data_IF_590293268057
#
_entry.id   IF_590293268057
#
_cell.length_a   1.000
_cell.length_b   1.000
_cell.length_c   1.000
_cell.angle_alpha   90.00
_cell.angle_beta   90.00
_cell.angle_gamma   90.00
#
_symmetry.space_group_name_H-M   'P 1'
#
loop_
_entity.id
_entity.type
_entity.pdbx_description
1 polymer ?
#
# COMPACT_ATOMS: atom_id res chain seq x y z
N UNK A 1 26.51 9.23 -3.74
CA UNK A 1 25.86 10.38 -2.09
C UNK A 1 25.12 10.02 -2.12
N UNK A 2 24.10 9.39 -0.49
CA UNK A 2 22.70 9.67 -0.39
C UNK A 2 21.78 11.00 0.05
N UNK A 3 21.46 11.55 -0.70
CA UNK A 3 21.01 13.03 0.21
C UNK A 3 20.64 12.73 1.75
N UNK A 4 20.73 13.52 2.72
CA UNK A 4 21.04 13.42 4.36
C UNK A 4 19.63 12.89 4.58
N UNK A 5 18.96 11.82 5.32
CA UNK A 5 17.41 11.70 5.31
C UNK A 5 16.77 12.34 5.97
N UNK A 6 15.97 12.51 5.88
CA UNK A 6 14.63 14.40 6.18
C UNK A 6 14.35 13.89 7.42
N UNK A 7 14.38 14.20 8.94
CA UNK A 7 13.75 14.21 10.12
C UNK A 7 12.17 14.45 9.89
N UNK A 8 11.92 13.27 11.21
CA UNK A 8 10.52 12.94 10.66
C UNK A 8 9.21 13.96 10.37
N UNK A 9 9.70 15.16 11.43
CA UNK A 9 8.09 16.26 11.03
C UNK A 9 8.31 16.39 9.49
N UNK A 10 9.16 16.08 9.02
CA UNK A 10 8.94 16.39 7.34
C UNK A 10 8.87 15.41 6.74
N UNK A 11 9.32 14.42 7.04
CA UNK A 11 8.91 13.14 6.45
C UNK A 11 7.63 12.80 6.44
N UNK A 12 6.94 13.06 7.99
CA UNK A 12 5.31 12.75 7.73
C UNK A 12 4.60 13.91 6.98
N UNK A 13 4.90 15.36 6.85
CA UNK A 13 4.47 16.47 6.10
C UNK A 13 4.33 15.50 4.71
N UNK A 14 5.22 14.92 4.05
CA UNK A 14 5.48 14.64 2.72
C UNK A 14 4.63 13.25 2.20
N UNK A 15 4.84 12.31 3.49
CA UNK A 15 3.53 10.97 3.60
C UNK A 15 1.66 11.92 3.31
N UNK A 16 1.69 12.78 4.54
CA UNK A 16 0.28 13.35 4.17
C UNK A 16 -0.51 14.45 2.76
N UNK A 17 0.80 14.88 2.32
CA UNK A 17 0.89 15.74 1.02
C UNK A 17 0.63 14.53 -0.19
N UNK A 18 1.62 13.56 -0.21
CA UNK A 18 1.64 12.42 -1.23
C UNK A 18 -0.07 12.02 -1.56
N UNK A 19 -0.54 10.94 0.04
CA UNK A 19 -1.19 10.50 0.36
C UNK A 19 -2.80 11.44 -0.34
N UNK A 20 -2.65 12.57 0.54
CA UNK A 20 -4.04 13.53 0.23
C UNK A 20 -3.70 13.90 -1.47
N UNK A 21 -2.59 14.31 -2.18
CA UNK A 21 -2.95 14.52 -3.83
C UNK A 21 -3.54 12.86 -4.29
N UNK A 22 -3.08 12.06 -3.52
CA UNK A 22 -3.17 10.38 -4.54
C UNK A 22 -5.08 10.60 -4.26
N UNK A 23 -5.22 10.67 -3.07
CA UNK A 23 -6.84 10.58 -2.82
C UNK A 23 -7.97 12.25 -3.76
N UNK A 24 -7.54 12.79 -4.24
CA UNK A 24 -8.19 14.02 -4.44
C UNK A 24 -8.06 13.73 -6.25
N UNK A 25 -7.06 13.01 -6.25
CA UNK A 25 -7.02 12.80 -7.94
C UNK A 25 -8.38 12.04 -8.26
N UNK A 26 -9.07 12.59 -9.21
CA UNK A 26 -9.76 11.76 -9.85
C UNK A 26 -9.47 10.84 -11.06
N UNK A 27 -10.01 9.29 -11.34
CA UNK A 27 -8.82 8.30 -12.03
C UNK A 27 -8.72 9.00 -13.29
N UNK A 28 -7.29 8.58 -13.92
CA UNK A 28 -7.14 8.73 -15.12
C UNK A 28 -7.94 7.94 -16.03
N UNK A 29 -8.74 7.04 -16.02
CA UNK A 29 -9.61 7.02 -16.89
C UNK A 29 -10.94 6.42 -16.19
N UNK A 30 -12.02 6.98 -16.65
CA UNK A 30 -13.32 6.20 -15.87
C UNK A 30 -13.57 4.99 -16.66
N UNK A 31 -13.85 3.73 -16.25
CA UNK A 31 -13.50 2.53 -16.97
C UNK A 31 -14.66 2.67 -17.67
N UNK A 32 -14.76 2.46 -19.44
CA UNK A 32 -15.96 2.51 -20.05
C UNK A 32 -17.00 1.66 -19.43
N UNK A 33 -18.15 2.12 -19.13
CA UNK A 33 -19.57 1.57 -18.70
C UNK A 33 -20.04 1.36 -20.19
N UNK A 34 -20.00 -0.34 -20.45
CA UNK A 34 -20.62 -0.64 -21.79
C UNK A 34 -21.93 -1.25 -20.95
N UNK A 35 -23.14 -1.03 -21.92
CA UNK A 35 -24.10 -1.25 -21.20
C UNK A 35 -24.66 -2.48 -21.48
N UNK A 36 -25.26 -3.40 -20.60
CA UNK A 36 -25.10 -4.96 -20.56
C UNK A 36 -23.68 -5.96 -20.17
N UNK A 37 -23.04 -5.19 -20.00
CA UNK A 37 -22.06 -5.88 -19.07
C UNK A 37 -21.79 -5.47 -17.27
N UNK A 38 -22.07 -6.31 -16.60
CA UNK A 38 -22.18 -6.20 -14.96
C UNK A 38 -20.51 -6.17 -14.78
N UNK A 39 -20.17 -5.01 -13.94
CA UNK A 39 -18.90 -4.14 -13.66
C UNK A 39 -18.50 -5.15 -12.29
N UNK A 40 -17.37 -6.21 -12.37
CA UNK A 40 -16.80 -7.32 -11.49
C UNK A 40 -16.07 -6.41 -10.55
N UNK A 41 -16.18 -6.88 -9.20
CA UNK A 41 -15.13 -6.55 -7.80
C UNK A 41 -14.30 -7.49 -7.52
N UNK A 42 -12.64 -7.51 -7.82
CA UNK A 42 -12.03 -8.61 -7.70
C UNK A 42 -11.01 -8.31 -6.87
N UNK A 43 -11.02 -9.20 -5.33
CA UNK A 43 -9.94 -8.76 -4.38
C UNK A 43 -8.64 -10.10 -4.53
N UNK A 44 -7.19 -9.32 -4.38
CA UNK A 44 -6.04 -10.16 -4.17
C UNK A 44 -5.23 -9.76 -3.21
N UNK A 45 -4.48 -10.44 -2.61
CA UNK A 45 -3.17 -9.48 -1.80
C UNK A 45 -2.23 -11.04 -1.96
N UNK A 46 -0.89 -10.51 -1.40
CA UNK A 46 0.54 -11.79 -1.14
C UNK A 46 0.44 -12.37 -2.91
N UNK A 47 0.87 -11.06 -3.93
CA UNK A 47 1.40 -11.47 -5.12
C UNK A 47 2.65 -11.68 -4.87
N UNK A 48 3.62 -11.01 -3.84
CA UNK A 48 5.14 -11.60 -4.03
C UNK A 48 5.24 -11.93 -5.62
N UNK A 49 5.64 -10.65 -6.08
CA UNK A 49 5.79 -10.91 -7.83
C UNK A 49 7.92 -10.85 -7.79
N UNK A 50 7.93 -11.49 -6.77
CA UNK A 50 9.32 -11.46 -6.27
C UNK A 50 9.80 -12.71 -6.46
N UNK A 51 9.21 -13.56 -6.46
CA UNK A 51 8.42 -14.58 -7.27
C UNK A 51 8.59 -14.99 -8.54
N UNK A 52 10.01 -15.45 -9.21
CA UNK A 52 9.65 -15.86 -10.30
C UNK A 52 8.00 -16.25 -11.16
N UNK A 53 7.96 -17.17 -10.81
CA UNK A 53 6.78 -18.19 -11.04
C UNK A 53 5.23 -17.14 -10.57
N UNK A 54 5.10 -16.44 -9.68
CA UNK A 54 4.09 -15.11 -9.64
C UNK A 54 4.32 -14.16 -10.47
N UNK A 55 5.50 -13.68 -10.73
CA UNK A 55 5.40 -12.42 -11.84
C UNK A 55 4.93 -13.02 -13.33
N UNK A 56 5.46 -14.76 -13.58
CA UNK A 56 5.04 -15.24 -14.61
C UNK A 56 3.65 -14.86 -14.62
N UNK A 57 3.07 -15.41 -13.45
CA UNK A 57 1.59 -15.31 -13.58
C UNK A 57 0.94 -13.97 -13.89
N UNK A 58 1.93 -12.95 -13.15
CA UNK A 58 0.91 -11.49 -13.15
C UNK A 58 1.26 -11.17 -14.95
N UNK A 59 2.38 -11.76 -15.07
CA UNK A 59 2.20 -11.23 -17.15
C UNK A 59 1.36 -12.00 -17.94
N UNK A 60 1.01 -12.86 -17.34
CA UNK A 60 -0.28 -13.91 -18.50
C UNK A 60 -1.75 -13.25 -18.09
N UNK A 61 -1.69 -12.16 -17.05
CA UNK A 61 -2.99 -11.69 -16.81
C UNK A 61 -3.49 -10.57 -18.68
N UNK A 62 -4.35 -11.28 -19.01
CA UNK A 62 -4.99 -10.70 -20.08
C UNK A 62 -5.29 -9.24 -20.44
N UNK A 63 -3.99 -8.63 -21.37
CA UNK A 63 -4.28 -7.31 -21.51
C UNK A 63 -5.26 -7.10 -22.99
N UNK A 64 -5.97 -8.28 -23.19
CA UNK A 64 -6.78 -7.86 -24.24
C UNK A 64 -8.46 -7.52 -24.12
N UNK A 65 -8.35 -7.29 -22.95
CA UNK A 65 -9.59 -6.45 -22.42
C UNK A 65 -10.72 -6.90 -21.41
N UNK A 66 -10.38 -8.00 -21.28
CA UNK A 66 -11.12 -8.97 -20.56
C UNK A 66 -11.73 -8.26 -19.01
N UNK A 67 -10.69 -7.32 -18.67
CA UNK A 67 -10.92 -6.51 -17.12
C UNK A 67 -11.09 -5.43 -17.26
N UNK A 68 -11.28 -4.82 -18.33
CA UNK A 68 -11.47 -3.66 -19.35
C UNK A 68 -12.31 -2.61 -17.93
N UNK A 69 -13.18 -3.17 -17.72
CA UNK A 69 -14.49 -2.69 -16.93
C UNK A 69 -14.68 -3.16 -15.57
N UNK A 70 -13.88 -3.95 -14.86
CA UNK A 70 -14.00 -4.19 -13.61
C UNK A 70 -12.70 -3.55 -12.97
N UNK A 71 -12.90 -3.77 -11.16
CA UNK A 71 -12.28 -3.40 -10.60
C UNK A 71 -11.11 -4.33 -9.51
N UNK A 72 -10.33 -4.01 -9.30
CA UNK A 72 -9.29 -5.01 -8.60
C UNK A 72 -8.57 -4.13 -7.59
N UNK A 73 -8.92 -4.63 -6.44
CA UNK A 73 -8.55 -4.30 -5.08
C UNK A 73 -7.17 -5.03 -4.32
N UNK A 74 -5.98 -4.77 -4.32
CA UNK A 74 -4.68 -5.21 -4.29
C UNK A 74 -4.45 -5.07 -2.45
N UNK A 75 -4.60 -5.78 -2.25
CA UNK A 75 -4.79 -5.34 -0.52
C UNK A 75 -2.93 -6.19 0.22
N UNK A 76 -1.64 -5.45 -0.66
CA UNK A 76 -0.52 -4.93 0.12
C UNK A 76 0.13 -6.46 -0.16
N UNK A 77 1.71 -6.86 -0.14
CA UNK A 77 2.45 -7.43 -0.29
C UNK A 77 2.42 -8.08 -1.58
N UNK A 78 3.48 -7.16 -2.59
CA UNK A 78 3.14 -6.84 -3.85
C UNK A 78 4.46 -7.64 -4.67
N UNK A 79 5.67 -6.91 -3.89
CA UNK A 79 7.13 -6.75 -4.07
C UNK A 79 8.05 -6.26 -2.93
N UNK A 80 8.59 -6.72 -3.06
CA UNK A 80 9.88 -5.91 -1.73
C UNK A 80 10.96 -4.69 -2.46
N UNK A 81 11.04 -4.46 -4.17
CA UNK A 81 11.86 -3.88 -4.80
C UNK A 81 11.24 -3.01 -5.36
N UNK A 82 11.14 -1.83 -4.95
CA UNK A 82 10.71 -0.64 -5.75
C UNK A 82 10.57 -0.82 -7.65
N UNK A 83 11.09 -1.09 -8.03
CA UNK A 83 11.29 -1.46 -9.48
C UNK A 83 10.49 -2.81 -10.09
N UNK A 84 10.42 -3.63 -9.13
CA UNK A 84 9.44 -4.99 -9.37
C UNK A 84 7.61 -4.41 -9.14
N UNK A 85 8.09 -3.89 -7.88
CA UNK A 85 6.49 -3.44 -7.72
C UNK A 85 5.84 -2.15 -8.46
N UNK A 86 7.17 -1.23 -9.14
CA UNK A 86 6.05 -0.60 -10.17
C UNK A 86 5.95 -1.22 -11.24
N UNK A 87 6.64 -2.20 -12.06
CA UNK A 87 6.34 -3.53 -13.13
C UNK A 87 5.07 -4.28 -12.98
N UNK A 88 4.76 -4.27 -11.89
CA UNK A 88 3.42 -5.20 -10.94
C UNK A 88 2.31 -4.33 -11.25
N UNK A 89 2.14 -2.89 -10.79
CA UNK A 89 1.49 -2.51 -10.94
C UNK A 89 0.96 -1.41 -11.97
N UNK A 90 2.04 -1.46 -12.70
CA UNK A 90 2.06 -0.85 -13.83
C UNK A 90 1.16 -1.92 -15.47
N UNK A 91 1.19 -3.16 -14.90
CA UNK A 91 0.48 -4.61 -15.47
C UNK A 91 -0.76 -4.61 -14.79
N UNK A 92 -0.83 -4.05 -13.75
CA UNK A 92 -2.52 -3.96 -12.81
C UNK A 92 -3.43 -3.32 -13.44
N UNK A 93 -2.53 -1.71 -13.56
CA UNK A 93 -3.25 -0.36 -14.19
C UNK A 93 -3.57 -0.67 -15.85
N UNK A 94 -3.16 -1.01 -16.06
CA UNK A 94 -3.31 -1.49 -17.49
C UNK A 94 -4.38 -2.54 -17.92
N UNK A 95 -4.35 -3.62 -16.87
CA UNK A 95 -5.26 -4.66 -17.19
C UNK A 95 -6.86 -4.73 -16.76
N UNK A 96 -6.87 -3.63 -15.70
CA UNK A 96 -8.19 -3.68 -14.92
C UNK A 96 -8.82 -1.75 -15.27
N UNK A 97 -10.00 -2.03 -15.32
CA UNK A 97 -10.85 -0.48 -15.30
C UNK A 97 -10.53 0.46 -14.38
N UNK A 98 -10.59 -0.66 -13.22
CA UNK A 98 -9.99 0.30 -11.35
C UNK A 98 -8.77 -0.30 -10.61
N UNK A 99 -7.79 -0.35 -10.49
CA UNK A 99 -7.44 -0.38 -9.26
C UNK A 99 -7.18 0.48 -8.16
N UNK A 100 -7.15 -0.32 -7.01
CA UNK A 100 -7.39 0.14 -5.52
C UNK A 100 -6.01 -0.43 -5.43
N UNK A 101 -5.16 0.24 -4.19
CA UNK A 101 -4.26 -0.54 -3.96
C UNK A 101 -3.94 0.00 -2.54
N UNK A 102 -3.18 -0.43 -1.26
CA UNK A 102 -2.83 -0.34 -0.40
C UNK A 102 -1.63 -1.03 0.34
N UNK A 103 -0.35 -0.18 0.57
CA UNK A 103 0.80 -1.07 0.63
C UNK A 103 0.67 -1.95 1.89
N UNK A 104 1.21 -3.32 2.07
CA UNK A 104 1.81 -4.09 2.70
C UNK A 104 2.70 -3.69 3.42
N UNK A 105 3.18 -4.99 4.58
CA UNK A 105 4.48 -4.56 5.19
C UNK A 105 5.79 -4.55 4.32
N UNK A 106 5.94 -5.77 3.50
CA UNK A 106 6.84 -6.41 2.26
C UNK A 106 6.87 -5.50 1.18
N UNK A 107 5.46 -4.28 0.72
CA UNK A 107 6.16 -3.78 0.05
C UNK A 107 6.99 -2.28 0.73
N UNK A 108 7.00 -2.14 1.82
CA UNK A 108 7.59 -1.14 2.18
C UNK A 108 8.99 -1.53 3.19
N UNK A 109 9.51 -2.79 2.90
CA UNK A 109 11.16 -3.43 3.31
C UNK A 109 11.94 -2.50 2.44
N UNK A 110 12.63 -2.24 3.02
CA UNK A 110 14.22 -1.63 2.69
C UNK A 110 15.30 -2.20 3.41
N UNK A 111 15.61 -3.21 2.40
CA UNK A 111 16.52 -4.44 2.54
C UNK A 111 17.64 -4.70 1.08
N UNK A 112 18.84 -5.36 1.42
CA UNK A 112 19.41 -5.28 -0.13
C UNK A 112 19.53 -3.96 -0.85
N UNK A 113 19.05 -4.45 -1.93
CA UNK A 113 19.56 -3.68 -2.96
C UNK A 113 18.74 -1.58 -2.95
N UNK A 114 17.72 -2.10 -1.84
CA UNK A 114 16.54 -0.88 -1.77
C UNK A 114 17.21 -0.17 -0.85
N UNK A 115 18.10 -0.32 0.05
CA UNK A 115 19.15 0.54 1.10
C UNK A 115 19.96 1.86 0.08
N UNK A 116 19.91 1.38 -1.48
CA UNK A 116 20.71 2.25 -2.75
C UNK A 116 19.49 3.52 -2.44
N UNK A 117 18.49 3.16 -2.68
CA UNK A 117 17.20 4.24 -3.27
C UNK A 117 16.40 4.46 -1.58
N UNK A 118 16.04 4.02 -0.71
CA UNK A 118 16.12 4.43 0.32
C UNK A 118 16.40 4.23 1.39
N UNK A 119 16.53 5.94 2.59
CA UNK A 119 17.24 5.49 3.86
C UNK A 119 16.60 5.12 4.81
N UNK A 120 15.16 5.14 4.82
CA UNK A 120 14.38 4.76 5.65
C UNK A 120 12.34 4.18 4.25
N UNK A 121 12.02 3.33 4.99
CA UNK A 121 10.56 2.85 4.72
C UNK A 121 9.31 3.68 4.49
N UNK A 122 9.52 4.84 5.29
CA UNK A 122 8.84 6.22 5.45
C UNK A 122 9.10 6.94 3.52
N UNK A 123 9.98 7.08 2.94
CA UNK A 123 10.73 8.07 2.32
C UNK A 123 10.09 6.58 1.22
N UNK A 124 10.47 5.22 1.32
CA UNK A 124 9.68 4.34 0.41
C UNK A 124 8.02 4.39 0.02
N UNK A 125 7.49 4.41 1.12
CA UNK A 125 6.33 5.27 1.40
C UNK A 125 6.01 6.00 0.58
N UNK A 126 6.59 7.14 0.87
CA UNK A 126 5.93 8.05 -0.20
C UNK A 126 6.02 8.69 -1.75
N UNK A 127 7.17 7.29 -2.00
CA UNK A 127 7.58 6.83 -3.46
C UNK A 127 6.19 5.84 -3.78
N UNK A 128 6.16 5.20 -3.04
CA UNK A 128 4.80 4.09 -3.55
C UNK A 128 3.51 4.85 -3.65
N UNK A 129 3.33 5.70 -3.07
CA UNK A 129 1.85 6.80 -3.11
C UNK A 129 2.23 7.56 -4.12
N UNK A 130 3.11 7.99 -4.49
CA UNK A 130 3.35 8.84 -5.66
C UNK A 130 3.52 8.14 -6.97
N UNK A 131 3.83 6.65 -7.04
CA UNK A 131 3.63 6.28 -8.14
C UNK A 131 2.55 5.40 -8.26
N UNK A 132 1.76 5.04 -7.20
CA UNK A 132 0.03 4.67 -7.49
C UNK A 132 -0.48 5.92 -8.28
N UNK A 133 -0.13 7.11 -7.50
CA UNK A 133 -0.78 8.42 -7.93
C UNK A 133 -0.69 8.67 -9.93
N UNK A 134 0.89 7.89 -10.17
CA UNK A 134 0.89 8.51 -11.86
C UNK A 134 -0.01 7.45 -12.33
N UNK A 135 0.28 6.07 -12.06
CA UNK A 135 -0.84 5.38 -12.16
C UNK A 135 -2.27 4.96 -12.42
N UNK A 136 -2.84 6.62 -11.65
CA UNK A 136 -4.25 6.67 -11.45
C UNK A 136 -4.59 5.52 -10.88
N UNK A 137 -3.97 4.81 -9.51
CA UNK A 137 -4.55 3.78 -8.56
C UNK A 137 -5.13 4.30 -7.59
N UNK A 138 -6.05 4.37 -7.18
CA UNK A 138 -7.18 4.52 -6.08
C UNK A 138 -6.54 4.59 -4.60
N UNK A 139 -6.03 5.25 -3.94
CA UNK A 139 -5.56 5.16 -2.38
C UNK A 139 -6.30 5.45 -1.41
N UNK A 140 -7.51 6.29 -1.70
CA UNK A 140 -8.73 6.62 -0.74
C UNK A 140 -10.03 6.37 -1.13
N UNK A 141 -10.71 6.04 -0.54
CA UNK A 141 -12.50 5.59 -0.86
C UNK A 141 -13.39 6.55 -2.41
N UNK A 142 -13.69 5.32 -2.85
CA UNK A 142 -14.51 5.73 -3.86
C UNK A 142 -15.47 4.74 -4.13
N UNK A 143 -16.63 5.30 -4.90
CA UNK A 143 -17.94 4.37 -5.41
C UNK A 143 -17.48 3.88 -6.59
N UNK A 144 -17.88 2.70 -6.88
CA UNK A 144 -18.12 1.58 -7.68
C UNK A 144 -19.22 0.87 -8.10
N UNK A 145 -19.72 1.72 -9.00
CA UNK A 145 -21.31 1.06 -8.95
C UNK A 145 -22.24 1.92 -7.84
N UNK A 146 -22.81 0.60 -7.11
CA UNK A 146 -23.74 1.08 -5.80
C UNK A 146 -23.36 0.62 -4.51
N UNK A 147 -21.98 0.03 -5.27
CA UNK A 147 -20.52 -0.15 -3.75
C UNK A 147 -19.98 0.61 -3.56
N UNK A 148 -19.59 1.53 -2.22
CA UNK A 148 -18.31 2.27 -1.96
C UNK A 148 -17.02 0.88 -1.90
N UNK A 149 -16.44 1.18 -2.12
CA UNK A 149 -14.85 0.66 -1.89
C UNK A 149 -14.05 1.37 -0.83
N UNK A 150 -13.56 0.76 0.40
CA UNK A 150 -12.64 2.19 1.31
C UNK A 150 -11.24 1.67 1.66
N UNK A 151 -9.97 1.69 0.76
CA UNK A 151 -8.61 1.22 1.52
C UNK A 151 -8.43 1.88 2.85
N UNK A 152 -8.10 0.74 3.66
CA UNK A 152 -7.84 1.32 5.15
C UNK A 152 -6.15 1.37 5.78
N UNK A 153 -5.56 2.57 5.98
CA UNK A 153 -3.80 2.31 6.70
C UNK A 153 -3.99 1.90 8.21
N UNK A 154 -3.44 0.51 7.89
CA UNK A 154 -3.22 0.14 9.42
C UNK A 154 -1.76 -0.75 9.34
N UNK A 155 -1.35 -1.18 10.73
CA UNK A 155 0.13 -1.84 11.26
C UNK A 155 -0.35 -3.12 11.97
N UNK A 156 0.27 -4.04 12.02
CA UNK A 156 0.55 -4.76 13.06
C UNK A 156 1.36 -4.44 14.33
N UNK A 157 0.50 -4.46 15.58
CA UNK A 157 1.04 -3.92 16.75
C UNK A 157 1.01 -5.92 17.52
N UNK A 158 1.49 -5.63 18.51
CA UNK A 158 1.79 -7.04 19.53
C UNK A 158 0.62 -6.77 20.41
N UNK A 159 0.26 -6.24 20.83
CA UNK A 159 -1.24 -6.16 21.40
C UNK A 159 -2.23 -6.89 21.40
N UNK A 160 -2.27 -7.89 19.56
CA UNK A 160 -3.30 -8.78 19.30
C UNK A 160 -2.96 -9.89 19.45
N UNK A 161 -1.45 -9.75 19.87
CA UNK A 161 -1.31 -11.30 19.73
C UNK A 161 -1.58 -11.46 21.52
N UNK A 162 -2.51 -12.91 22.03
CA UNK A 162 -3.01 -13.38 22.88
C UNK A 162 -2.32 -14.52 23.07
N UNK A 163 -2.00 -15.53 22.20
CA UNK A 163 -1.04 -16.46 22.98
C UNK A 163 0.05 -16.11 23.92
N UNK A 164 0.42 -17.45 24.22
CA UNK A 164 1.46 -17.54 25.49
C UNK A 164 2.87 -17.37 24.83
N UNK A 165 3.58 -16.50 25.26
CA UNK A 165 5.42 -16.12 24.70
C UNK A 165 5.79 -17.65 24.84
N UNK A 166 6.52 -17.79 23.15
CA UNK A 166 7.25 -18.64 23.39
C UNK A 166 8.54 -18.77 24.15
N UNK A 167 8.74 -19.82 24.59
CA UNK A 167 10.10 -20.06 25.10
C UNK A 167 11.59 -20.30 24.14
N UNK A 168 11.17 -19.49 23.68
CA UNK A 168 12.23 -18.74 22.56
C UNK A 168 13.13 -17.51 23.42
N UNK A 169 14.38 -17.51 23.56
CA UNK A 169 15.55 -16.52 23.52
C UNK A 169 15.14 -15.34 22.61
N UNK A 170 14.42 -14.36 23.40
CA UNK A 170 13.99 -13.04 23.24
C UNK A 170 14.39 -12.87 21.59
N UNK A 171 15.99 -12.70 21.07
CA UNK A 171 16.41 -12.27 20.03
C UNK A 171 16.02 -13.31 18.96
N UNK A 172 15.38 -14.35 19.14
CA UNK A 172 15.46 -15.43 18.11
C UNK A 172 14.14 -14.97 17.22
N UNK A 173 12.68 -14.59 18.27
CA UNK A 173 11.21 -14.17 17.39
C UNK A 173 11.56 -13.06 16.90
N UNK A 174 11.85 -12.18 16.74
CA UNK A 174 12.84 -10.79 16.02
C UNK A 174 13.23 -11.34 15.00
N UNK A 175 14.40 -12.48 14.67
CA UNK A 175 14.21 -12.94 13.54
C UNK A 175 13.78 -13.51 12.22
N UNK A 176 12.56 -14.37 12.64
CA UNK A 176 11.50 -14.97 11.89
C UNK A 176 10.49 -13.92 11.59
N UNK A 177 9.96 -12.87 12.25
CA UNK A 177 9.24 -11.86 11.69
C UNK A 177 10.42 -10.49 11.19
N UNK A 178 10.32 -10.90 9.44
CA UNK A 178 11.21 -10.21 8.42
C UNK A 178 10.98 -8.55 8.97
N UNK A 179 9.63 -8.01 8.82
CA UNK A 179 9.40 -6.87 9.33
C UNK A 179 10.41 -6.05 10.59
N UNK A 180 10.27 -6.41 11.30
CA UNK A 180 10.82 -6.14 12.56
C UNK A 180 12.58 -5.14 12.05
N UNK A 181 13.21 -5.97 11.30
CA UNK A 181 14.10 -5.89 10.73
C UNK A 181 14.58 -5.33 9.05
N UNK A 182 13.44 -5.55 8.30
CA UNK A 182 13.46 -5.07 7.49
C UNK A 182 12.79 -4.01 6.79
N UNK A 183 11.68 -3.52 7.19
CA UNK A 183 11.12 -1.61 7.49
C UNK A 183 12.03 -1.19 8.66
N UNK A 184 11.95 -0.32 8.23
CA UNK A 184 13.35 0.85 8.75
C UNK A 184 12.59 2.32 9.08
N UNK A 185 12.29 2.69 10.16
CA UNK A 185 11.78 3.79 10.50
C UNK A 185 12.65 4.55 10.81
N UNK A 186 12.27 6.33 10.78
CA UNK A 186 13.14 7.15 11.43
C UNK A 186 12.85 6.93 12.75
N UNK A 187 14.27 7.67 13.44
CA UNK A 187 14.46 7.18 14.83
C UNK A 187 13.78 8.00 15.73
N UNK A 188 13.04 9.12 15.52
CA UNK A 188 12.00 9.84 16.12
C UNK A 188 10.51 10.14 15.83
N UNK A 189 10.61 8.78 14.89
CA UNK A 189 8.62 8.47 14.61
C UNK A 189 8.54 8.00 15.85
N UNK A 190 7.14 7.85 16.33
CA UNK A 190 6.37 6.97 17.29
C UNK A 190 6.93 5.65 17.26
N UNK A 191 6.88 4.83 18.04
CA UNK A 191 7.05 3.44 18.30
C UNK A 191 8.22 2.82 17.56
N UNK A 192 8.85 3.42 16.45
CA UNK A 192 9.82 3.39 15.56
C UNK A 192 10.80 2.19 15.85
N UNK A 193 11.50 1.94 17.42
CA UNK A 193 12.47 1.32 17.75
C UNK A 193 11.70 0.68 18.41
N UNK A 194 10.59 0.48 18.45
CA UNK A 194 9.86 -1.14 19.29
C UNK A 194 9.01 -1.71 18.38
N UNK A 195 9.50 -3.52 18.22
CA UNK A 195 8.76 -4.51 17.11
C UNK A 195 7.46 -4.47 17.75
N UNK A 196 6.52 -4.42 16.65
CA UNK A 196 4.84 -4.40 17.33
C UNK A 196 4.27 -3.27 18.50
N UNK A 197 5.34 -2.09 18.12
CA UNK A 197 4.43 -1.03 18.64
C UNK A 197 3.32 -0.61 18.53
N UNK A 198 2.66 -0.40 19.83
CA UNK A 198 1.16 0.01 19.71
C UNK A 198 1.23 1.56 18.84
N UNK A 199 2.16 2.49 19.12
CA UNK A 199 2.32 4.07 18.81
C UNK A 199 2.58 4.23 17.24
N UNK A 200 2.91 3.05 16.86
CA UNK A 200 3.45 2.69 15.37
C UNK A 200 2.33 2.41 14.50
N UNK A 201 1.37 1.67 15.19
CA UNK A 201 0.56 1.24 14.62
C UNK A 201 -1.02 2.51 14.54
N UNK A 202 -0.92 3.07 15.96
CA UNK A 202 -1.08 4.28 15.64
C UNK A 202 -1.29 5.12 14.59
N UNK A 203 -0.16 5.36 14.50
CA UNK A 203 0.59 6.66 13.15
C UNK A 203 -0.29 5.98 11.60
N UNK A 204 -0.38 4.73 11.43
CA UNK A 204 -1.03 4.27 10.44
C UNK A 204 -2.57 4.27 10.46
N UNK A 205 -2.95 4.12 11.34
CA UNK A 205 -4.49 4.54 11.41
C UNK A 205 -4.64 5.44 11.43
N UNK A 206 -4.22 6.21 11.91
CA UNK A 206 -4.44 8.27 12.08
C UNK A 206 -4.39 9.04 10.40
N UNK A 207 -3.40 7.75 9.36
CA UNK A 207 -3.65 8.44 8.03
C UNK A 207 -5.27 8.06 7.53
N UNK A 208 -5.91 7.06 8.32
CA UNK A 208 -7.28 6.90 7.40
C UNK A 208 -8.19 8.06 7.88
N UNK A 209 -8.00 9.25 8.97
CA UNK A 209 -8.55 10.44 9.03
C UNK A 209 -8.62 10.89 7.45
N UNK A 210 -7.52 11.08 7.12
CA UNK A 210 -7.55 12.00 5.49
C UNK A 210 -8.74 11.05 4.29
N UNK A 211 -8.65 9.85 4.80
CA UNK A 211 -9.66 9.08 3.73
C UNK A 211 -10.80 9.45 4.18
N UNK A 212 -11.13 9.14 5.49
CA UNK A 212 -12.76 9.49 6.33
C UNK A 212 -13.24 10.58 5.71
N UNK A 213 -12.68 11.84 5.74
CA UNK A 213 -13.30 12.93 5.83
C UNK A 213 -14.06 13.16 4.01
N UNK A 214 -13.60 12.73 3.57
CA UNK A 214 -14.22 12.25 2.23
C UNK A 214 -15.10 11.74 1.98
N UNK A 215 -15.66 10.59 2.72
CA UNK A 215 -16.82 10.21 2.50
C UNK A 215 -17.86 10.62 3.45
N UNK A 216 -17.49 11.69 4.81
CA UNK A 216 -18.56 12.22 5.14
C UNK A 216 -18.83 13.61 4.11
N UNK A 217 -18.02 14.71 3.50
CA UNK A 217 -18.15 15.27 2.29
C UNK A 217 -18.85 15.15 1.38
N UNK A 218 -19.13 13.72 0.88
CA UNK A 218 -19.98 13.08 -0.06
C UNK A 218 -21.13 12.19 0.28
N UNK A 219 -22.12 13.07 1.29
CA UNK A 219 -23.19 12.92 1.37
C UNK A 219 -24.25 12.77 0.27
N UNK A 220 -25.15 11.98 -0.04
CA UNK A 220 -26.08 11.67 -1.17
C UNK A 220 -26.65 13.14 -0.84
N UNK A 221 -27.24 14.16 -2.06
CA UNK A 221 -27.75 15.56 -2.13
C UNK A 221 -29.16 14.35 -2.39
N UNK A 222 -30.34 14.77 -1.27
CA UNK A 222 -31.23 13.91 -1.27
C UNK A 222 -32.20 14.31 -2.62
#
# INVERSE_FOLDING_TARGET
>A
VTSPELPWPELEQQVHAALGSAIEREPLRQAPRFPGQEQRVFAVTDIHVDKDANAEWLRQLSRRGDFINDVLIVCGDVADEITVLSDALEILASTFGTVFFMPGNHDLWVRGRERLHFSNSIEKLIHVLQLCESLGIKLGPAQVGDVWISPVWSWHHSSFDKEPDLDLKTAAYTRYIKDYTACKFPPDMPGSKEPGSVELAGWFDELNSLSLSRLSDRQPHE
#
